data_IF_971106082528
#
_entry.id   IF_971106082528
#
_cell.length_a   1.000
_cell.length_b   1.000
_cell.length_c   1.000
_cell.angle_alpha   90.00
_cell.angle_beta   90.00
_cell.angle_gamma   90.00
#
_symmetry.space_group_name_H-M   'P 1'
#
loop_
_entity.id
_entity.type
_entity.pdbx_description
1 polymer ?
#
# COMPACT_ATOMS: atom_id res chain seq x y z
N UNK A 1 2.04 -22.03 -7.23
CA UNK A 1 3.62 -21.74 -7.28
C UNK A 1 4.08 -22.51 -6.27
N UNK A 2 5.48 -23.16 -6.28
CA UNK A 2 6.18 -24.22 -5.57
C UNK A 2 7.19 -22.85 -4.82
N UNK A 3 7.42 -23.08 -3.57
CA UNK A 3 8.75 -22.33 -2.92
C UNK A 3 9.68 -21.92 -3.81
N UNK A 4 10.84 -22.65 -4.07
CA UNK A 4 11.81 -22.23 -5.09
C UNK A 4 11.49 -20.69 -6.06
N UNK A 5 10.45 -20.98 -6.83
CA UNK A 5 9.66 -19.94 -7.84
C UNK A 5 9.97 -18.89 -7.37
N UNK A 6 8.77 -18.83 -6.42
CA UNK A 6 8.36 -17.53 -5.34
C UNK A 6 9.99 -17.18 -4.74
N UNK A 7 11.00 -17.98 -4.03
CA UNK A 7 12.18 -16.99 -3.94
C UNK A 7 12.77 -16.60 -4.85
N UNK A 8 12.52 -16.83 -6.44
CA UNK A 8 13.65 -16.73 -7.30
C UNK A 8 12.53 -14.90 -7.75
N UNK A 9 11.64 -15.02 -7.48
CA UNK A 9 10.76 -14.08 -7.46
C UNK A 9 11.26 -12.87 -6.51
N UNK A 10 11.36 -13.22 -5.56
CA UNK A 10 11.42 -12.12 -4.04
C UNK A 10 12.64 -11.94 -4.55
N UNK A 11 13.73 -12.43 -5.19
CA UNK A 11 15.29 -11.87 -5.22
C UNK A 11 15.32 -11.08 -6.23
N UNK A 12 14.35 -11.28 -7.52
CA UNK A 12 14.29 -10.39 -8.54
C UNK A 12 13.71 -9.21 -8.30
N UNK A 13 12.73 -9.26 -7.94
CA UNK A 13 11.80 -7.62 -7.18
C UNK A 13 12.33 -7.19 -6.25
N UNK A 14 13.01 -7.63 -5.60
CA UNK A 14 14.25 -7.08 -3.96
C UNK A 14 15.70 -6.50 -4.93
N UNK A 15 16.21 -7.32 -5.42
CA UNK A 15 17.14 -6.01 -6.28
C UNK A 15 16.73 -5.34 -7.22
N UNK A 16 15.63 -4.98 -8.43
CA UNK A 16 15.05 -4.21 -9.02
C UNK A 16 15.15 -2.70 -7.82
N UNK A 17 14.14 -3.53 -6.76
CA UNK A 17 13.67 -2.58 -6.03
C UNK A 17 15.21 -1.50 -5.39
N UNK A 18 15.69 -2.36 -4.79
CA UNK A 18 17.18 -1.75 -4.12
C UNK A 18 17.99 -0.67 -5.43
N UNK A 19 17.99 -1.53 -6.65
CA UNK A 19 18.77 -0.47 -7.31
C UNK A 19 17.97 0.47 -8.00
N UNK A 20 16.49 0.71 -7.85
CA UNK A 20 15.80 1.44 -8.28
C UNK A 20 15.65 2.66 -6.87
N UNK A 21 15.57 2.21 -6.15
CA UNK A 21 15.51 3.76 -4.82
C UNK A 21 16.87 4.14 -4.61
N UNK A 22 18.04 3.61 -4.74
CA UNK A 22 19.10 4.11 -4.46
C UNK A 22 19.39 4.96 -6.02
N UNK A 23 18.51 4.31 -7.06
CA UNK A 23 19.31 5.91 -8.02
C UNK A 23 18.53 6.63 -8.16
N UNK A 24 17.46 6.58 -7.30
CA UNK A 24 16.30 7.72 -7.59
C UNK A 24 15.88 8.31 -6.18
N UNK A 25 16.07 8.07 -4.84
CA UNK A 25 16.03 8.13 -3.76
C UNK A 25 17.63 9.00 -3.20
N UNK A 26 17.76 10.24 -2.88
CA UNK A 26 18.68 10.84 -2.37
C UNK A 26 19.08 10.03 -1.05
N UNK A 27 17.82 10.03 -0.14
CA UNK A 27 17.62 9.23 1.25
C UNK A 27 18.30 8.31 1.24
N UNK A 28 17.77 7.36 0.53
CA UNK A 28 18.46 6.00 0.07
C UNK A 28 19.57 5.79 -0.19
N UNK A 29 20.30 6.38 -1.33
CA UNK A 29 21.19 6.35 -1.76
C UNK A 29 22.27 6.56 -0.70
N UNK A 30 22.30 8.12 -0.26
CA UNK A 30 22.99 8.06 1.32
C UNK A 30 22.95 6.99 2.53
N UNK A 31 21.79 6.31 2.57
CA UNK A 31 22.08 5.59 3.74
C UNK A 31 22.91 4.14 3.19
N UNK A 32 22.64 3.96 2.31
CA UNK A 32 23.28 2.11 1.92
C UNK A 32 24.39 2.74 1.91
N UNK A 33 25.12 4.06 1.20
CA UNK A 33 26.67 4.58 1.29
C UNK A 33 27.37 4.64 2.12
N UNK A 34 26.29 4.78 3.73
CA UNK A 34 27.27 4.78 5.14
C UNK A 34 27.31 3.68 5.31
N UNK A 35 26.67 2.67 4.97
CA UNK A 35 26.52 1.17 5.58
C UNK A 35 27.54 0.62 4.34
N UNK A 36 27.79 1.28 3.45
CA UNK A 36 29.53 0.51 2.55
C UNK A 36 28.46 -0.47 1.77
N UNK A 37 27.21 -0.49 1.54
CA UNK A 37 26.29 -1.52 0.66
C UNK A 37 25.87 -0.79 -1.22
N UNK A 38 26.06 -1.80 -1.97
CA UNK A 38 25.99 -1.10 -3.34
C UNK A 38 24.65 -2.33 -3.53
N UNK A 39 23.79 -1.97 -4.70
CA UNK A 39 22.59 -2.65 -5.20
C UNK A 39 23.02 -3.81 -5.81
N UNK A 40 24.27 -4.09 -6.29
CA UNK A 40 25.25 -5.52 -6.55
C UNK A 40 25.60 -5.75 -5.69
N UNK A 41 25.81 -5.59 -4.12
CA UNK A 41 25.95 -6.56 -3.62
C UNK A 41 24.65 -7.75 -2.64
N UNK A 42 23.28 -6.98 -3.16
CA UNK A 42 22.16 -8.15 -2.84
C UNK A 42 22.22 -9.60 -3.84
N UNK A 43 23.02 -10.85 -3.65
CA UNK A 43 22.40 -11.90 -4.21
C UNK A 43 22.03 -12.80 -3.68
N UNK A 44 21.46 -12.19 -2.53
CA UNK A 44 20.62 -13.63 -1.84
C UNK A 44 19.09 -12.94 -1.28
N UNK A 45 18.37 -13.42 -0.95
CA UNK A 45 17.20 -12.91 -0.07
C UNK A 45 17.64 -12.48 1.71
N UNK A 46 18.80 -13.36 1.95
CA UNK A 46 19.79 -13.09 3.10
C UNK A 46 20.19 -11.82 2.95
N UNK A 47 20.91 -11.40 2.36
CA UNK A 47 21.34 -9.87 2.07
C UNK A 47 20.08 -8.93 2.53
N UNK A 48 18.75 -9.02 2.74
CA UNK A 48 18.28 -8.30 3.26
C UNK A 48 18.81 -7.33 4.76
N UNK A 49 19.52 -8.14 4.89
CA UNK A 49 20.00 -7.95 6.70
C UNK A 49 21.25 -6.81 6.81
N UNK A 50 21.33 -6.68 5.81
CA UNK A 50 22.67 -5.80 4.91
C UNK A 50 22.24 -4.36 4.93
N UNK A 51 20.52 -4.04 4.58
CA UNK A 51 19.91 -2.89 4.46
C UNK A 51 19.68 -2.10 5.56
N UNK A 52 20.20 -0.43 5.33
CA UNK A 52 19.53 -0.12 6.83
C UNK A 52 18.11 -0.04 6.57
N UNK A 53 17.70 0.51 7.67
CA UNK A 53 16.04 0.54 8.33
C UNK A 53 15.84 1.66 7.74
N UNK A 54 14.35 2.03 7.17
CA UNK A 54 13.45 3.30 7.76
C UNK A 54 12.94 3.66 8.26
N UNK A 55 12.75 4.10 9.33
CA UNK A 55 11.60 4.92 10.32
C UNK A 55 10.89 5.81 10.17
N UNK A 56 10.22 5.91 11.19
CA UNK A 56 8.93 6.89 10.79
C UNK A 56 9.46 8.48 11.18
N UNK A 57 10.71 8.57 11.34
CA UNK A 57 11.25 9.80 11.50
C UNK A 57 12.24 10.46 10.17
N UNK A 58 12.50 9.50 9.25
CA UNK A 58 12.96 9.53 8.41
C UNK A 58 12.03 10.25 6.85
N UNK A 59 10.69 9.81 7.47
CA UNK A 59 9.43 9.91 6.42
C UNK A 59 8.97 11.51 6.93
N UNK A 60 9.48 12.21 8.22
CA UNK A 60 9.05 13.17 8.65
C UNK A 60 9.75 14.23 8.10
N UNK A 61 10.88 13.79 7.95
CA UNK A 61 12.44 14.29 7.68
C UNK A 61 12.06 14.98 5.76
N UNK A 62 12.28 13.92 5.49
CA UNK A 62 11.50 14.25 4.23
C UNK A 62 10.43 14.36 3.10
N UNK A 63 9.51 14.97 4.45
CA UNK A 63 8.24 15.67 3.99
C UNK A 63 8.54 16.60 3.04
N UNK A 64 7.49 16.66 1.81
CA UNK A 64 6.34 15.99 1.91
C UNK A 64 6.40 15.18 0.73
N UNK A 65 7.37 15.06 -0.05
CA UNK A 65 7.29 14.15 -0.92
C UNK A 65 8.92 13.86 -1.18
N UNK A 66 10.26 13.97 -0.15
CA UNK A 66 11.50 13.13 -0.40
C UNK A 66 11.99 12.37 -0.35
N UNK A 67 10.88 11.15 -0.74
CA UNK A 67 11.43 9.80 -0.72
C UNK A 67 10.51 8.92 -1.98
N UNK A 68 9.92 10.05 -2.61
CA UNK A 68 9.30 9.06 -4.01
C UNK A 68 10.24 9.23 -5.25
N UNK A 69 9.99 8.06 -5.87
CA UNK A 69 11.26 7.93 -6.78
C UNK A 69 10.66 8.06 -8.31
N UNK A 70 9.68 8.92 -8.34
CA UNK A 70 9.57 9.35 -9.40
C UNK A 70 8.90 10.72 -9.44
N UNK A 71 8.57 11.91 -10.50
CA UNK A 71 8.36 13.00 -10.39
C UNK A 71 6.87 13.17 -10.00
N UNK A 72 6.48 14.59 -9.71
CA UNK A 72 5.18 14.24 -9.48
C UNK A 72 4.19 14.04 -9.92
N UNK A 73 4.57 14.70 -11.73
CA UNK A 73 3.25 14.13 -12.60
C UNK A 73 3.04 12.87 -12.98
N UNK A 74 4.02 11.73 -12.70
CA UNK A 74 3.39 10.26 -12.39
C UNK A 74 2.91 9.57 -11.75
N UNK A 75 2.66 10.41 -10.54
CA UNK A 75 1.75 10.31 -8.80
C UNK A 75 0.20 10.82 -9.35
N UNK A 76 -0.76 9.79 -9.57
CA UNK A 76 -1.85 9.91 -9.08
C UNK A 76 -3.05 9.75 -8.03
N UNK A 77 -2.23 9.67 -7.17
CA UNK A 77 -2.70 9.73 -5.60
C UNK A 77 -1.66 9.88 -4.69
N UNK A 78 -2.09 10.67 -3.27
CA UNK A 78 -1.45 11.22 -2.33
C UNK A 78 -2.79 10.33 -1.09
N UNK A 79 -1.96 9.48 -0.31
CA UNK A 79 -2.53 9.57 1.37
C UNK A 79 -1.62 10.06 1.92
N UNK A 80 -2.46 10.27 3.71
CA UNK A 80 -1.33 10.77 4.60
C UNK A 80 -2.09 9.82 5.95
N UNK A 81 -1.48 10.06 6.91
CA UNK A 81 -1.57 10.01 8.32
C UNK A 81 -2.05 10.63 8.65
N UNK A 82 -2.76 10.64 9.95
CA UNK A 82 -3.71 11.46 10.46
C UNK A 82 -2.64 12.75 11.30
N UNK A 83 -1.47 12.58 11.30
CA UNK A 83 -0.70 13.83 11.81
C UNK A 83 -0.57 13.80 13.56
N UNK A 84 -1.36 12.76 14.18
CA UNK A 84 -1.25 12.46 15.73
C UNK A 84 0.05 13.00 16.49
N UNK A 85 0.83 12.78 15.69
CA UNK A 85 2.48 13.06 16.29
C UNK A 85 3.52 14.58 15.62
N UNK A 86 2.91 14.93 15.37
CA UNK A 86 3.32 16.42 14.46
C UNK A 86 3.05 16.19 12.29
N UNK A 87 4.04 16.27 11.87
CA UNK A 87 4.01 16.46 10.45
C UNK A 87 3.44 15.05 10.22
N UNK A 88 2.11 15.26 9.45
CA UNK A 88 1.66 13.54 8.68
C UNK A 88 3.09 13.14 8.03
N UNK A 89 2.61 11.30 7.88
CA UNK A 89 3.83 10.65 6.83
C UNK A 89 2.56 11.17 5.54
N UNK A 90 3.34 11.45 4.51
CA UNK A 90 2.91 11.13 2.96
C UNK A 90 3.19 10.15 1.84
N UNK A 91 2.20 9.61 1.38
CA UNK A 91 3.05 8.66 0.82
C UNK A 91 2.05 9.02 -0.81
N UNK A 92 2.88 8.72 -1.84
CA UNK A 92 2.62 8.90 -3.20
C UNK A 92 2.01 7.23 -3.89
N UNK A 93 1.49 7.49 -4.90
CA UNK A 93 1.16 6.27 -6.10
C UNK A 93 0.67 6.54 -7.35
N UNK A 94 1.50 5.54 -8.05
CA UNK A 94 1.52 5.68 -9.50
C UNK A 94 0.29 5.13 -9.95
N UNK A 95 -0.24 5.13 -11.22
CA UNK A 95 -0.99 4.37 -11.97
C UNK A 95 -1.16 2.87 -11.59
N UNK A 96 0.31 2.32 -11.49
CA UNK A 96 0.28 0.91 -11.51
C UNK A 96 0.75 0.58 -9.75
N UNK A 97 1.07 1.23 -8.93
CA UNK A 97 0.95 1.04 -7.59
C UNK A 97 -0.72 0.91 -6.96
N UNK A 98 -1.54 1.76 -7.80
CA UNK A 98 -3.17 1.28 -7.35
C UNK A 98 -3.54 0.36 -7.83
N UNK A 99 -2.88 -0.30 -9.52
CA UNK A 99 -3.81 -1.32 -9.96
C UNK A 99 -2.70 -2.71 -9.00
N UNK A 100 -1.94 -2.38 -9.13
CA UNK A 100 -0.62 -3.57 -7.39
C UNK A 100 -1.57 -3.36 -6.41
N UNK A 101 -1.81 -2.59 -5.55
CA UNK A 101 -2.75 -2.82 -4.57
C UNK A 101 -4.34 -3.15 -4.35
N UNK A 102 -5.06 -2.60 -5.50
CA UNK A 102 -6.43 -3.39 -6.02
C UNK A 102 -6.21 -4.45 -5.88
N UNK A 103 -5.30 -5.21 -6.77
CA UNK A 103 -5.23 -7.05 -7.14
C UNK A 103 -4.96 -7.09 -5.64
N UNK A 104 -3.86 -6.60 -4.62
CA UNK A 104 -3.53 -7.39 -3.61
C UNK A 104 -4.70 -6.85 -2.18
N UNK A 105 -5.73 -5.92 -2.62
CA UNK A 105 -7.03 -5.93 -1.80
C UNK A 105 -8.01 -6.93 -2.28
N UNK A 106 -8.43 -7.17 -3.38
CA UNK A 106 -9.27 -8.53 -3.93
C UNK A 106 -8.79 -9.50 -3.44
N UNK A 107 -7.54 -10.00 -3.32
CA UNK A 107 -6.93 -11.42 -2.28
C UNK A 107 -7.43 -11.54 -1.68
N UNK A 108 -7.17 -10.61 -0.62
CA UNK A 108 -7.20 -10.64 1.10
C UNK A 108 -8.79 -10.58 0.92
N UNK A 109 -9.57 -10.30 -0.23
CA UNK A 109 -10.93 -10.24 0.41
C UNK A 109 -11.40 -11.39 -0.36
N UNK A 110 -11.07 -12.05 -1.23
CA UNK A 110 -11.41 -13.23 -1.67
C UNK A 110 -10.83 -14.80 -0.64
N UNK A 111 -9.62 -14.45 0.01
CA UNK A 111 -9.45 -15.06 1.02
C UNK A 111 -9.80 -15.29 2.07
N UNK A 112 -10.67 -14.34 2.41
CA UNK A 112 -12.18 -14.20 3.42
C UNK A 112 -13.15 -15.02 3.02
N UNK A 113 -13.49 -15.06 1.77
CA UNK A 113 -14.29 -15.57 1.23
C UNK A 113 -15.31 -15.08 0.32
N UNK A 114 -14.87 -13.66 0.04
CA UNK A 114 -15.78 -12.38 -0.44
C UNK A 114 -15.66 -13.44 -1.97
N UNK A 115 -17.06 -13.39 -2.81
CA UNK A 115 -17.42 -13.47 -4.00
C UNK A 115 -18.16 -12.22 -4.58
N UNK A 116 -18.26 -12.63 -5.80
CA UNK A 116 -19.36 -11.72 -6.57
C UNK A 116 -20.78 -11.38 -6.42
N UNK A 117 -21.05 -12.14 -6.06
CA UNK A 117 -22.99 -12.15 -4.90
C UNK A 117 -22.61 -11.44 -3.99
N UNK A 118 -21.98 -11.14 -3.44
CA UNK A 118 -21.58 -10.50 -2.17
C UNK A 118 -22.00 -9.06 -2.14
N UNK A 119 -22.72 -8.65 -1.22
CA UNK A 119 -22.98 -6.94 -1.14
C UNK A 119 -22.11 -6.36 0.17
N UNK A 120 -21.08 -6.06 -0.19
CA UNK A 120 -20.14 -4.98 1.01
C UNK A 120 -20.41 -4.16 1.17
N UNK A 121 -20.24 -3.90 2.42
CA UNK A 121 -20.42 -2.06 3.20
C UNK A 121 -19.53 -1.69 3.20
N UNK A 122 -18.82 -0.67 3.19
CA UNK A 122 -17.16 -0.56 3.63
C UNK A 122 -17.92 0.70 5.14
N UNK A 123 -17.42 0.03 6.21
CA UNK A 123 -17.34 1.14 6.97
C UNK A 123 -15.84 1.95 7.33
N UNK A 124 -14.62 1.62 6.70
CA UNK A 124 -13.57 2.46 6.84
C UNK A 124 -13.68 3.45 6.07
N UNK A 125 -13.67 4.91 7.02
CA UNK A 125 -13.03 6.31 6.55
C UNK A 125 -12.87 6.72 5.19
N UNK A 126 -13.44 7.46 4.51
CA UNK A 126 -12.68 7.51 2.80
C UNK A 126 -11.71 9.18 3.19
N UNK A 127 -10.69 9.22 2.46
CA UNK A 127 -10.43 10.28 2.36
C UNK A 127 -9.19 10.25 2.65
N UNK A 128 -7.93 10.87 3.37
CA UNK A 128 -6.34 10.54 3.44
C UNK A 128 -5.90 9.45 4.26
N UNK A 129 -6.72 8.98 4.56
CA UNK A 129 -7.05 7.30 5.50
C UNK A 129 -6.83 6.66 4.38
N UNK A 130 -5.83 5.89 3.92
CA UNK A 130 -5.66 4.51 2.99
C UNK A 130 -6.74 3.42 2.61
N UNK A 131 -7.53 3.18 4.47
CA UNK A 131 -8.65 2.12 4.18
C UNK A 131 -9.58 1.67 3.66
N UNK A 132 -10.11 3.17 3.31
CA UNK A 132 -11.48 3.74 2.80
C UNK A 132 -11.52 2.74 1.46
N UNK A 133 -10.44 3.93 0.55
CA UNK A 133 -10.34 3.65 -1.07
C UNK A 133 -9.32 2.44 -1.08
N UNK A 134 -8.52 2.08 -0.39
CA UNK A 134 -7.64 0.47 -0.41
C UNK A 134 -8.69 -0.60 -1.01
N UNK A 135 -9.41 -0.55 0.33
CA UNK A 135 -10.25 -2.09 0.22
C UNK A 135 -11.58 -1.22 -0.48
N UNK A 136 -11.99 -0.77 -0.50
CA UNK A 136 -12.89 -0.07 -1.97
C UNK A 136 -12.76 -0.89 -3.16
N UNK A 137 -11.58 -0.52 -3.76
CA UNK A 137 -11.35 -0.84 -4.94
C UNK A 137 -11.04 -2.77 -5.04
N UNK A 138 -10.53 -2.95 -4.12
CA UNK A 138 -10.44 -4.62 -3.79
C UNK A 138 -11.69 -5.26 -3.78
N UNK A 139 -12.36 -4.88 -3.06
CA UNK A 139 -13.96 -5.41 -3.03
C UNK A 139 -14.75 -5.22 -4.26
N UNK A 140 -14.54 -3.86 -5.12
CA UNK A 140 -14.91 -3.80 -6.46
C UNK A 140 -14.20 -5.02 -7.31
N UNK A 141 -12.97 -5.14 -7.48
CA UNK A 141 -12.36 -5.74 -8.34
C UNK A 141 -12.89 -7.10 -8.27
N UNK A 142 -13.51 -7.69 -6.98
CA UNK A 142 -13.90 -9.27 -6.88
C UNK A 142 -14.67 -9.25 -7.70
N UNK A 143 -15.68 -8.13 -7.80
CA UNK A 143 -17.33 -7.69 -9.06
C UNK A 143 -18.10 -8.02 -7.37
N UNK A 144 -18.06 -7.42 -6.22
CA UNK A 144 -19.28 -7.38 -5.17
C UNK A 144 -19.50 -6.24 -5.51
N UNK A 145 -20.71 -6.01 -5.00
CA UNK A 145 -21.51 -5.21 -5.12
C UNK A 145 -21.15 -4.04 -3.63
N UNK A 146 -20.50 -3.06 -3.96
CA UNK A 146 -19.88 -1.96 -3.01
C UNK A 146 -20.92 -1.07 -2.51
N UNK A 147 -21.49 -0.87 -0.97
CA UNK A 147 -22.09 -0.16 -0.88
C UNK A 147 -20.77 1.38 0.19
N UNK A 148 -20.66 2.49 -0.88
CA UNK A 148 -19.53 3.34 -0.12
C UNK A 148 -19.90 3.81 1.52
N UNK A 149 -20.47 3.19 2.47
CA UNK A 149 -21.17 4.16 3.39
C UNK A 149 -19.84 4.75 4.34
N UNK A 150 -18.66 4.65 4.35
CA UNK A 150 -17.51 5.13 5.11
C UNK A 150 -18.09 5.18 6.69
N UNK A 151 -17.07 5.96 6.97
CA UNK A 151 -16.89 5.42 8.89
C UNK A 151 -18.32 6.62 9.45
N UNK A 152 -18.39 5.98 11.05
CA UNK A 152 -19.68 7.12 11.59
C UNK A 152 -20.95 6.64 11.49
N UNK A 153 -22.15 7.21 11.79
CA UNK A 153 -23.86 7.29 11.50
C UNK A 153 -23.67 5.82 11.28
N UNK A 154 -24.06 5.45 12.85
CA UNK A 154 -24.10 3.81 13.14
C UNK A 154 -25.87 3.35 13.05
N UNK A 155 -26.68 4.55 13.23
CA UNK A 155 -27.65 4.04 12.78
C UNK A 155 -28.15 4.27 11.55
N UNK A 156 -27.88 4.66 10.59
CA UNK A 156 -27.71 4.58 9.20
C UNK A 156 -27.11 3.37 8.59
N UNK A 157 -26.05 2.93 8.87
CA UNK A 157 -25.04 1.81 8.70
C UNK A 157 -26.10 0.57 9.31
N UNK A 158 -27.00 -0.27 10.13
CA UNK A 158 -27.75 -0.77 10.74
C UNK A 158 -28.92 -0.67 9.97
N UNK A 159 -29.64 0.55 9.15
CA UNK A 159 -30.21 0.87 8.20
C UNK A 159 -29.84 0.47 7.06
N UNK A 160 -28.71 0.77 6.49
CA UNK A 160 -28.68 -0.19 5.21
C UNK A 160 -28.45 -1.38 5.37
N UNK A 161 -27.67 -1.93 6.09
CA UNK A 161 -27.52 -3.45 6.31
C UNK A 161 -28.73 -4.24 6.18
N UNK A 162 -30.13 -3.61 7.25
CA UNK A 162 -30.87 -4.39 7.11
C UNK A 162 -31.79 -4.22 5.75
N UNK A 163 -32.29 -3.10 4.75
CA UNK A 163 -31.97 -2.65 3.89
C UNK A 163 -32.24 -3.13 2.59
N UNK A 164 -30.54 -3.31 2.70
CA UNK A 164 -29.47 -3.18 1.25
C UNK A 164 -29.03 -4.94 1.26
N UNK A 165 -29.05 -5.76 2.29
CA UNK A 165 -28.69 -6.84 2.36
C UNK A 165 -27.04 -7.25 2.36
N UNK A 166 -26.44 -6.06 3.35
CA UNK A 166 -25.15 -6.73 3.26
C UNK A 166 -24.68 -7.70 3.92
N UNK A 167 -23.99 -8.31 2.82
CA UNK A 167 -23.33 -9.73 3.82
C UNK A 167 -21.68 -9.81 4.16
N UNK A 168 -21.04 -8.53 3.55
CA UNK A 168 -19.97 -8.39 3.72
C UNK A 168 -19.39 -7.08 4.47
N UNK A 169 -18.92 -6.87 5.27
CA UNK A 169 -18.51 -5.47 6.68
C UNK A 169 -17.06 -5.14 6.36
#
# INVERSE_FOLDING_TARGET
MERPLLRELQLRRLQAMVSWTYERVDHYRLALDSVGVKPRDIRSLEDTKRLPFTDKQTMRDTYPFGLFAVPLDEVVRIHSSSGTTGKPIVVGYTKGDLATWTELTARIASAAGVVRSDIAQMAFGYGMFTGGFGMHYGLERTGATMIPASAGNTERHIMMMQDFGTTVL
#
